data_IF_088276289859
#
_entry.id   IF_088276289859
#
_cell.length_a   1.000
_cell.length_b   1.000
_cell.length_c   1.000
_cell.angle_alpha   90.00
_cell.angle_beta   90.00
_cell.angle_gamma   90.00
#
_symmetry.space_group_name_H-M   'P 1'
#
loop_
_entity.id
_entity.type
_entity.pdbx_description
1 polymer ?
#
# COMPACT_ATOMS: atom_id res chain seq x y z
N UNK A 1 26.54 4.80 -10.96
CA UNK A 1 26.13 4.41 -9.70
C UNK A 1 24.43 3.69 -10.67
N UNK A 2 24.40 2.39 -10.97
CA UNK A 2 23.54 2.20 -11.86
C UNK A 2 22.36 2.26 -10.59
N UNK A 3 21.15 2.70 -10.48
CA UNK A 3 19.94 2.72 -9.99
C UNK A 3 19.17 1.33 -9.80
N UNK A 4 19.42 0.81 -8.43
CA UNK A 4 18.80 -0.50 -8.82
C UNK A 4 17.38 -0.37 -9.10
N UNK A 5 16.87 -1.28 -9.69
CA UNK A 5 15.35 -0.88 -10.25
C UNK A 5 14.59 -1.94 -9.17
N UNK A 6 13.06 -1.37 -8.31
CA UNK A 6 12.64 -2.29 -7.84
C UNK A 6 11.62 -2.20 -8.14
N UNK A 7 11.13 -3.10 -8.98
CA UNK A 7 10.16 -3.38 -9.70
C UNK A 7 8.59 -3.34 -8.86
N UNK A 8 7.77 -3.07 -9.37
CA UNK A 8 6.30 -3.55 -8.62
C UNK A 8 5.59 -4.28 -9.43
N UNK A 9 6.12 -5.82 -9.34
CA UNK A 9 5.38 -7.01 -10.14
C UNK A 9 5.52 -8.58 -9.06
N UNK A 10 4.62 -9.16 -9.86
CA UNK A 10 5.11 -10.37 -9.40
C UNK A 10 6.17 -11.27 -9.16
N UNK A 11 6.43 -11.51 -8.06
CA UNK A 11 8.16 -12.41 -8.10
C UNK A 11 8.19 -13.13 -9.46
N UNK A 12 9.22 -13.30 -9.99
CA UNK A 12 8.74 -13.92 -11.78
C UNK A 12 10.74 -14.02 -12.03
N UNK A 13 10.98 -15.56 -12.37
CA UNK A 13 11.85 -15.40 -12.88
C UNK A 13 12.70 -14.95 -14.35
N UNK A 14 11.30 -14.00 -14.87
CA UNK A 14 11.85 -13.31 -16.07
C UNK A 14 12.30 -12.23 -15.95
N UNK A 15 12.41 -11.80 -14.29
CA UNK A 15 12.87 -10.24 -14.31
C UNK A 15 14.45 -10.58 -15.11
N UNK A 16 14.91 -8.98 -15.03
CA UNK A 16 16.68 -9.06 -15.49
C UNK A 16 17.49 -9.04 -14.67
N UNK A 17 18.51 -9.54 -14.81
CA UNK A 17 19.63 -10.28 -14.02
C UNK A 17 20.13 -8.87 -12.82
N UNK A 18 19.84 -7.39 -13.33
CA UNK A 18 20.07 -6.69 -12.73
C UNK A 18 19.00 -6.54 -11.32
N UNK A 19 18.17 -6.97 -11.19
CA UNK A 19 16.69 -7.21 -10.20
C UNK A 19 17.14 -7.78 -8.90
N UNK A 20 17.58 -6.98 -7.83
CA UNK A 20 17.76 -7.56 -6.59
C UNK A 20 16.89 -7.72 -5.68
N UNK A 21 15.73 -7.00 -5.68
CA UNK A 21 14.92 -7.14 -5.40
C UNK A 21 13.23 -6.96 -5.79
N UNK A 22 12.12 -7.43 -5.55
CA UNK A 22 10.68 -6.65 -5.80
C UNK A 22 9.65 -6.82 -4.68
N UNK A 23 9.04 -5.81 -5.17
CA UNK A 23 7.87 -5.80 -3.96
C UNK A 23 6.22 -5.91 -5.26
N UNK A 24 5.68 -6.83 -4.19
CA UNK A 24 4.24 -7.04 -4.68
C UNK A 24 2.95 -7.07 -4.51
N UNK A 25 2.43 -6.33 -5.08
CA UNK A 25 1.04 -5.69 -4.16
C UNK A 25 -0.05 -7.37 -4.39
N UNK A 26 -0.13 -7.82 -3.50
CA UNK A 26 -1.00 -9.13 -3.66
C UNK A 26 -2.86 -9.10 -3.01
N UNK A 27 -3.01 -8.32 -1.91
CA UNK A 27 -4.23 -7.97 -1.80
C UNK A 27 -4.87 -7.13 -1.41
N UNK A 28 -5.54 -6.23 -1.42
CA UNK A 28 -6.02 -5.00 -1.63
C UNK A 28 -7.48 -5.33 -0.25
N UNK A 29 -7.83 -4.34 0.73
CA UNK A 29 -8.93 -4.62 1.45
C UNK A 29 -9.46 -3.32 1.60
N UNK A 30 -10.93 -3.10 1.71
CA UNK A 30 -11.47 -1.80 2.53
C UNK A 30 -11.31 -2.19 3.81
N UNK A 31 -11.09 -1.13 3.89
CA UNK A 31 -11.51 -0.86 5.97
C UNK A 31 -12.74 -1.28 5.99
N UNK A 32 -12.89 -1.95 6.57
CA UNK A 32 -14.73 -2.26 7.38
C UNK A 32 -15.15 -1.18 8.54
N UNK A 33 -14.34 -0.77 9.39
CA UNK A 33 -15.11 0.49 10.05
C UNK A 33 -15.44 1.85 9.51
N UNK A 34 -14.51 1.62 8.11
CA UNK A 34 -14.93 3.20 7.64
C UNK A 34 -15.68 3.10 6.13
N UNK A 35 -16.47 1.83 5.81
CA UNK A 35 -17.28 1.92 4.74
C UNK A 35 -18.46 2.29 5.15
N UNK A 36 -19.30 2.92 4.18
CA UNK A 36 -20.39 3.46 3.75
C UNK A 36 -20.89 4.62 5.21
N UNK A 37 -19.29 5.41 5.19
CA UNK A 37 -19.82 6.39 5.75
C UNK A 37 -20.45 7.53 5.20
N UNK A 38 -21.48 8.38 6.26
CA UNK A 38 -22.12 9.47 5.36
C UNK A 38 -21.36 10.56 4.78
N UNK A 39 -22.59 11.29 3.90
CA UNK A 39 -21.71 12.68 3.26
C UNK A 39 -20.82 13.34 4.05
N UNK A 40 -19.85 14.18 4.26
CA UNK A 40 -19.08 14.81 4.84
C UNK A 40 -19.35 15.93 4.18
N UNK A 41 -18.77 17.55 4.76
CA UNK A 41 -18.46 18.61 4.56
C UNK A 41 -17.35 18.09 3.12
N UNK A 42 -17.27 18.83 2.75
CA UNK A 42 -15.68 19.49 1.53
C UNK A 42 -15.02 20.42 2.42
N UNK A 43 -13.59 20.04 2.27
CA UNK A 43 -12.67 20.90 2.96
C UNK A 43 -12.63 22.46 2.23
N UNK A 44 -12.63 22.57 0.66
CA UNK A 44 -12.92 23.64 0.38
C UNK A 44 -14.04 24.71 0.27
N UNK A 45 -15.14 23.77 0.40
CA UNK A 45 -16.83 24.36 0.85
C UNK A 45 -17.71 23.64 1.82
N UNK A 46 -17.39 23.94 3.07
CA UNK A 46 -18.40 23.63 3.99
C UNK A 46 -19.74 23.37 3.28
N UNK A 47 -20.32 24.60 2.80
CA UNK A 47 -21.29 24.25 2.21
C UNK A 47 -22.12 22.94 1.35
N UNK A 48 -21.04 22.02 0.61
CA UNK A 48 -21.07 21.32 -0.81
C UNK A 48 -20.71 19.63 0.50
N UNK A 49 -21.43 18.61 0.23
CA UNK A 49 -21.21 17.33 0.53
C UNK A 49 -20.76 16.54 -0.18
N UNK A 50 -19.64 16.28 0.44
CA UNK A 50 -18.80 15.39 -0.46
C UNK A 50 -19.29 13.41 -0.27
N UNK A 51 -19.09 12.59 -1.01
CA UNK A 51 -18.68 11.29 -0.72
C UNK A 51 -17.61 11.44 0.11
N UNK A 52 -17.03 10.51 1.20
CA UNK A 52 -16.07 10.14 2.11
C UNK A 52 -15.43 9.69 0.90
N UNK A 53 -13.91 9.92 0.87
CA UNK A 53 -12.95 9.01 0.25
C UNK A 53 -12.61 7.63 0.72
N UNK A 54 -12.59 6.57 -0.37
CA UNK A 54 -12.58 5.20 0.03
C UNK A 54 -11.58 4.74 1.17
N UNK A 55 -10.94 4.06 1.77
CA UNK A 55 -9.89 3.40 2.53
C UNK A 55 -9.32 2.42 2.36
N UNK A 56 -8.50 2.14 1.86
CA UNK A 56 -7.51 0.61 1.59
C UNK A 56 -6.80 0.48 2.34
N UNK A 57 -6.32 -0.59 2.51
CA UNK A 57 -5.34 -1.24 3.10
C UNK A 57 -5.06 -2.07 2.29
N UNK A 58 -3.25 -1.91 1.92
CA UNK A 58 -2.56 -2.58 1.00
C UNK A 58 -1.81 -3.85 1.64
N UNK A 59 -1.52 -5.18 0.97
CA UNK A 59 -0.67 -5.94 1.22
C UNK A 59 0.44 -6.02 0.69
N UNK A 60 1.48 -5.64 0.56
CA UNK A 60 2.73 -5.72 0.10
C UNK A 60 3.41 -7.67 0.34
N UNK A 61 4.07 -7.84 -0.75
CA UNK A 61 4.80 -9.07 -0.27
C UNK A 61 6.97 -8.26 -1.16
N UNK A 62 7.43 -8.42 -0.28
CA UNK A 62 9.01 -8.12 -0.40
C UNK A 62 9.56 -9.37 -0.42
N UNK A 63 10.16 -9.19 -1.72
CA UNK A 63 11.15 -10.61 -2.25
C UNK A 63 12.19 -10.54 -2.70
N UNK A 64 13.38 -10.89 -1.91
CA UNK A 64 14.84 -10.29 -2.42
C UNK A 64 15.24 -11.47 -2.97
N UNK A 65 15.80 -11.46 -4.40
CA UNK A 65 16.23 -12.44 -5.84
C UNK A 65 17.70 -12.32 -6.14
N UNK A 66 18.38 -11.68 -4.86
CA UNK A 66 19.87 -11.94 -5.47
C UNK A 66 20.28 -13.39 -5.23
N UNK A 67 21.16 -14.49 -5.89
CA UNK A 67 21.53 -15.55 -6.03
C UNK A 67 22.49 -16.07 -4.66
N UNK A 68 23.00 -15.03 -4.24
CA UNK A 68 23.48 -15.14 -2.82
C UNK A 68 22.41 -15.54 -1.64
N UNK A 69 22.35 -15.86 -0.95
CA UNK A 69 21.13 -16.58 0.53
C UNK A 69 21.42 -15.19 1.38
N UNK A 70 22.73 -15.58 1.76
CA UNK A 70 23.61 -14.39 2.73
C UNK A 70 22.85 -12.90 2.54
N UNK A 71 23.19 -12.40 0.99
CA UNK A 71 21.99 -11.24 0.87
C UNK A 71 21.12 -11.20 0.92
N UNK A 72 20.22 -12.30 0.34
CA UNK A 72 18.73 -12.10 0.66
C UNK A 72 18.47 -11.97 1.87
N UNK A 73 19.09 -12.59 3.10
CA UNK A 73 18.67 -12.34 4.68
C UNK A 73 19.33 -10.97 5.08
N UNK A 74 20.21 -10.33 4.96
CA UNK A 74 20.96 -8.95 4.94
C UNK A 74 19.78 -8.09 4.24
N UNK A 75 19.57 -8.19 3.29
CA UNK A 75 18.67 -7.59 2.59
C UNK A 75 17.29 -7.40 3.23
N UNK A 76 16.51 -8.77 3.99
CA UNK A 76 15.39 -8.65 4.55
C UNK A 76 15.69 -7.92 5.87
N UNK A 77 16.80 -8.04 6.45
CA UNK A 77 16.98 -7.52 8.08
C UNK A 77 17.54 -5.85 7.64
N UNK A 78 17.75 -5.59 7.00
CA UNK A 78 18.06 -3.97 6.35
C UNK A 78 16.50 -2.88 6.18
N UNK A 79 15.52 -3.68 4.93
CA UNK A 79 14.24 -3.65 5.41
C UNK A 79 13.72 -3.67 6.98
N UNK A 80 13.64 -4.80 7.29
CA UNK A 80 13.14 -5.01 8.50
C UNK A 80 13.52 -3.77 9.77
N UNK A 81 14.57 -3.18 9.58
CA UNK A 81 15.56 -2.11 10.58
C UNK A 81 14.58 -0.76 10.21
N UNK A 82 14.40 -0.70 8.72
CA UNK A 82 14.29 0.58 8.14
C UNK A 82 12.89 0.83 8.40
N UNK A 83 11.62 0.09 8.16
CA UNK A 83 9.73 -0.16 8.30
C UNK A 83 10.00 0.08 10.32
N UNK A 84 11.28 0.05 10.97
CA UNK A 84 10.76 -0.54 12.48
C UNK A 84 11.35 1.21 12.96
N UNK A 85 12.50 1.68 12.16
CA UNK A 85 13.02 3.12 12.66
C UNK A 85 12.07 4.02 11.94
N UNK A 86 11.51 3.94 10.58
CA UNK A 86 10.75 4.83 10.09
C UNK A 86 9.59 4.06 9.45
N UNK A 87 9.05 4.31 10.59
CA UNK A 87 7.56 3.44 9.69
C UNK A 87 6.16 4.24 9.11
N UNK A 88 6.79 5.51 8.26
CA UNK A 88 6.29 5.97 8.03
C UNK A 88 6.81 6.62 6.75
N UNK A 89 6.19 6.97 5.69
CA UNK A 89 6.40 8.10 4.70
C UNK A 89 5.54 8.80 4.09
N UNK A 90 6.32 10.16 3.39
CA UNK A 90 5.20 10.91 2.88
C UNK A 90 5.21 10.33 1.27
N UNK A 91 3.94 10.89 0.82
CA UNK A 91 3.94 10.45 -1.02
C UNK A 91 4.70 11.57 -1.31
N UNK A 92 5.19 11.39 -2.67
CA UNK A 92 5.93 11.71 -3.28
C UNK A 92 5.15 13.15 -4.10
N UNK A 93 5.87 14.28 -3.62
CA UNK A 93 4.63 15.87 -4.04
C UNK A 93 4.44 15.74 -5.89
N UNK A 94 3.79 15.49 -6.43
CA UNK A 94 2.80 15.64 -7.61
C UNK A 94 2.34 13.90 -7.64
N UNK A 95 2.41 13.68 -6.87
CA UNK A 95 1.88 11.98 -7.05
C UNK A 95 0.37 11.65 -7.03
N UNK A 96 -0.33 11.42 -8.04
CA UNK A 96 -2.43 11.51 -7.93
C UNK A 96 -2.62 10.92 -7.04
N UNK A 97 -2.34 10.57 -5.89
CA UNK A 97 -2.51 10.24 -4.57
C UNK A 97 -3.45 11.51 -4.06
N UNK A 98 -4.95 11.49 -4.49
CA UNK A 98 -5.58 13.15 -4.18
C UNK A 98 -5.70 13.53 -3.01
N UNK A 99 -5.09 14.51 -3.04
CA UNK A 99 -5.15 15.26 -1.67
C UNK A 99 -6.65 16.60 -1.30
N UNK A 100 -6.88 16.21 -2.61
CA UNK A 100 -7.90 17.27 -3.17
C UNK A 100 -9.29 17.98 -2.40
N UNK A 101 -9.83 16.13 -1.43
CA UNK A 101 -11.09 16.17 -0.52
C UNK A 101 -10.66 15.62 0.58
N UNK A 102 -9.59 16.25 1.40
CA UNK A 102 -9.49 15.82 2.41
C UNK A 102 -8.94 14.53 2.18
N UNK A 103 -9.14 13.53 1.89
CA UNK A 103 -9.02 11.73 2.34
C UNK A 103 -7.31 11.16 2.20
N UNK A 104 -6.38 11.69 1.77
CA UNK A 104 -5.22 11.52 1.56
C UNK A 104 -4.37 11.88 3.08
N UNK A 105 -3.95 10.74 3.66
CA UNK A 105 -2.73 10.72 4.87
C UNK A 105 -1.65 11.13 4.48
N UNK A 106 -1.63 12.76 5.20
CA UNK A 106 -0.18 13.26 5.00
C UNK A 106 1.39 12.18 5.00
N UNK A 107 0.90 11.07 5.56
CA UNK A 107 1.84 10.28 6.11
C UNK A 107 1.55 8.64 5.98
N UNK A 108 1.97 7.67 4.81
CA UNK A 108 1.65 6.50 4.75
C UNK A 108 2.07 5.87 5.45
N UNK A 109 1.64 5.11 6.36
CA UNK A 109 1.82 3.85 7.62
C UNK A 109 2.33 2.63 7.42
N UNK A 110 3.21 2.09 7.50
CA UNK A 110 3.80 0.85 7.03
C UNK A 110 4.23 -0.14 8.16
N UNK A 111 3.51 -1.60 8.04
CA UNK A 111 3.64 -2.41 9.49
C UNK A 111 4.07 -3.49 8.87
N UNK A 112 4.86 -4.19 9.48
CA UNK A 112 5.24 -5.86 8.86
C UNK A 112 3.85 -6.47 9.20
N UNK A 113 3.26 -7.03 8.29
CA UNK A 113 1.85 -7.87 8.09
C UNK A 113 2.48 -9.65 8.82
N UNK A 114 1.63 -10.21 10.09
CA UNK A 114 2.00 -11.05 10.36
C UNK A 114 1.30 -12.05 9.51
N UNK A 115 1.67 -12.47 8.74
CA UNK A 115 0.91 -13.41 7.75
C UNK A 115 1.72 -14.76 8.24
N UNK A 116 0.69 -15.65 8.36
CA UNK A 116 0.92 -16.59 9.17
C UNK A 116 2.09 -17.82 7.81
N UNK A 117 2.65 -18.59 8.28
CA UNK A 117 4.26 -19.19 7.09
C UNK A 117 2.95 -20.20 6.54
N UNK A 118 1.75 -20.50 6.56
CA UNK A 118 0.64 -21.07 6.02
C UNK A 118 0.35 -20.30 4.81
N UNK A 119 -0.10 -18.83 5.01
CA UNK A 119 -0.65 -17.76 4.45
C UNK A 119 0.17 -17.63 3.17
N UNK A 120 1.46 -17.47 3.81
CA UNK A 120 2.71 -17.56 2.66
C UNK A 120 2.87 -18.58 1.78
N UNK A 121 2.66 -19.75 2.40
CA UNK A 121 3.08 -21.33 1.60
C UNK A 121 1.59 -20.88 0.79
N UNK A 122 0.34 -20.77 0.72
CA UNK A 122 -0.68 -20.43 0.00
C UNK A 122 -0.48 -20.05 -1.12
N UNK A 123 0.11 -18.20 -0.90
CA UNK A 123 0.16 -17.38 -1.64
C UNK A 123 1.35 -18.17 -2.53
N UNK A 124 2.45 -18.45 -2.32
CA UNK A 124 3.67 -18.63 -2.97
C UNK A 124 3.21 -20.29 -4.00
N UNK A 125 2.14 -20.99 -3.48
CA UNK A 125 1.52 -21.88 -4.25
C UNK A 125 0.81 -21.50 -5.36
N UNK A 126 -0.24 -20.60 -5.16
CA UNK A 126 -1.00 -19.99 -6.05
C UNK A 126 -0.52 -19.21 -7.32
N UNK A 127 1.14 -18.46 -6.75
CA UNK A 127 2.06 -18.52 -7.99
C UNK A 127 2.63 -19.02 -8.85
N UNK A 128 2.38 -20.57 -8.58
CA UNK A 128 2.77 -21.85 -9.00
C UNK A 128 4.60 -21.95 -8.86
N UNK A 129 4.83 -21.36 -8.14
CA UNK A 129 6.63 -20.70 -6.95
C UNK A 129 6.73 -21.66 -6.16
N UNK A 130 8.13 -22.17 -6.08
CA UNK A 130 9.25 -22.32 -5.29
C UNK A 130 8.54 -21.16 -4.40
N UNK A 131 8.29 -21.46 -2.47
CA UNK A 131 8.72 -20.87 -1.48
C UNK A 131 10.09 -20.25 -1.68
N UNK A 132 10.22 -18.68 -1.44
CA UNK A 132 11.49 -18.44 -1.11
C UNK A 132 11.41 -17.23 0.16
N UNK A 133 12.23 -16.71 0.28
CA UNK A 133 12.33 -16.00 1.73
C UNK A 133 11.71 -14.53 1.51
N UNK A 134 11.21 -14.15 2.48
CA UNK A 134 10.06 -13.17 1.73
C UNK A 134 9.37 -12.74 3.07
N UNK A 135 8.78 -11.06 3.19
CA UNK A 135 8.19 -10.42 4.07
C UNK A 135 7.25 -9.78 3.55
N UNK A 136 5.83 -9.83 4.75
CA UNK A 136 4.51 -9.10 3.84
C UNK A 136 5.33 -7.34 4.80
N UNK A 137 4.41 -6.74 4.01
CA UNK A 137 4.11 -5.54 4.29
C UNK A 137 2.91 -5.13 4.50
N UNK A 138 2.24 -4.09 5.06
CA UNK A 138 0.86 -3.53 4.99
C UNK A 138 1.18 -2.08 5.18
N UNK A 139 0.25 -1.52 3.90
CA UNK A 139 0.26 -0.02 4.09
C UNK A 139 -0.96 0.04 4.71
N UNK A 140 -0.70 0.63 5.53
CA UNK A 140 -1.80 1.63 6.82
C UNK A 140 -2.46 2.34 5.47
N UNK A 141 -3.86 2.56 5.56
CA UNK A 141 -5.10 3.67 5.05
C UNK A 141 -4.47 4.08 3.96
N UNK A 142 -4.63 3.71 2.80
CA UNK A 142 -4.96 4.38 1.57
C UNK A 142 -5.96 5.31 1.09
N UNK A 143 -6.17 6.52 0.80
CA UNK A 143 -7.29 6.71 0.99
C UNK A 143 -7.29 7.24 -1.07
N UNK A 144 -9.00 6.82 -1.22
CA UNK A 144 -9.11 7.11 -2.90
C UNK A 144 -10.27 8.15 -3.06
N UNK A 145 -10.53 9.33 -3.42
CA UNK A 145 -11.53 10.27 -3.77
C UNK A 145 -12.12 9.53 -4.52
N UNK A 146 -13.73 9.94 -3.95
CA UNK A 146 -14.87 10.01 -4.65
C UNK A 146 -15.08 10.55 -6.13
N UNK A 147 -15.36 10.11 -7.17
CA UNK A 147 -15.56 10.58 -8.77
C UNK A 147 -16.80 11.24 -8.50
N UNK A 148 -17.70 11.24 -7.37
CA UNK A 148 -19.11 11.90 -7.60
C UNK A 148 -18.74 13.62 -7.14
N UNK A 149 -19.76 14.24 -8.04
CA UNK A 149 -19.81 15.75 -7.98
C UNK A 149 -20.22 16.29 -6.80
N UNK A 150 -19.92 17.32 -5.36
CA UNK A 150 -20.45 17.37 -4.61
C UNK A 150 -21.45 18.09 -4.70
N UNK A 151 -22.43 18.15 -3.39
CA UNK A 151 -23.93 17.81 -3.22
C UNK A 151 -24.09 19.12 -2.15
N UNK A 152 -25.10 20.37 -2.40
CA UNK A 152 -25.30 20.95 -1.77
C UNK A 152 -26.30 20.71 -0.78
N UNK A 153 -25.96 20.64 0.77
CA UNK A 153 -26.93 20.14 1.66
C UNK A 153 -28.55 21.11 1.43
N UNK A 154 -29.35 20.98 1.22
CA UNK A 154 -30.58 21.56 0.76
C UNK A 154 -31.27 21.08 2.77
N UNK A 155 -30.62 22.51 2.97
CA UNK A 155 -31.19 23.11 4.37
C UNK A 155 -32.62 22.61 4.82
N UNK A 156 -33.05 22.01 5.62
CA UNK A 156 -34.54 21.25 5.76
C UNK A 156 -35.43 22.73 6.07
N UNK A 157 -35.95 22.63 4.71
CA UNK A 157 -37.18 23.83 5.03
C UNK A 157 -37.94 24.17 6.29
N UNK A 158 -37.77 25.28 6.85
CA UNK A 158 -38.26 26.02 7.49
C UNK A 158 -39.82 26.12 7.73
#
# INVERSE_FOLDING_TARGET
MTAETLPLAPPSDELSSDVVAVLYLYHIEIDPHLRNRKLIPDSADPSLMIKPPLPLQLRFLFVPLSTDDDRNQLMLGRVLQHFHDTPSFRPIPGSPLGTSRGGAPAQLRVRFDLTSYQDLAQLWSGLSRPFRLSAGLLVDIVTIDSAWPPKKCLAPGR
#
